data_IF_886156847041
#
_entry.id   IF_886156847041
#
_cell.length_a   1.000
_cell.length_b   1.000
_cell.length_c   1.000
_cell.angle_alpha   90.00
_cell.angle_beta   90.00
_cell.angle_gamma   90.00
#
_symmetry.space_group_name_H-M   'P 1'
#
loop_
_entity.id
_entity.type
_entity.pdbx_description
1 polymer ?
#
# COMPACT_ATOMS: atom_id res chain seq x y z
N UNK A 1 -36.17 1.02 -25.77
CA UNK A 1 -34.68 1.60 -26.20
C UNK A 1 -33.77 2.41 -24.90
N UNK A 2 -33.20 2.97 -24.17
CA UNK A 2 -32.76 3.50 -23.85
C UNK A 2 -31.58 4.31 -23.67
N UNK A 3 -32.19 5.87 -23.82
CA UNK A 3 -31.25 6.83 -24.47
C UNK A 3 -29.77 6.60 -23.43
N UNK A 4 -28.51 7.12 -24.30
CA UNK A 4 -27.03 7.08 -22.94
C UNK A 4 -27.11 8.63 -22.65
N UNK A 5 -27.96 9.36 -22.23
CA UNK A 5 -28.04 10.57 -21.99
C UNK A 5 -27.48 10.95 -20.18
N UNK A 6 -26.57 11.67 -20.41
CA UNK A 6 -26.00 11.21 -18.76
C UNK A 6 -24.95 10.31 -18.36
N UNK A 7 -24.45 9.95 -19.33
CA UNK A 7 -23.05 8.73 -19.07
C UNK A 7 -22.09 9.76 -19.63
N UNK A 8 -21.05 9.33 -18.80
CA UNK A 8 -19.79 10.51 -18.56
C UNK A 8 -18.87 9.75 -19.07
N UNK A 9 -18.77 8.79 -20.50
CA UNK A 9 -17.73 8.53 -21.27
C UNK A 9 -16.23 8.68 -20.82
N UNK A 10 -16.33 9.70 -20.98
CA UNK A 10 -15.11 10.42 -20.43
C UNK A 10 -14.43 11.21 -19.30
N UNK A 11 -14.46 10.71 -18.01
CA UNK A 11 -14.65 11.61 -17.31
C UNK A 11 -13.32 12.32 -16.95
N UNK A 12 -13.12 13.74 -17.50
CA UNK A 12 -12.33 14.27 -17.69
C UNK A 12 -11.01 14.42 -16.53
N UNK A 13 -11.83 15.14 -15.42
CA UNK A 13 -11.49 15.76 -14.40
C UNK A 13 -10.82 13.95 -13.49
N UNK A 14 -11.77 13.13 -13.31
CA UNK A 14 -10.54 11.72 -12.94
C UNK A 14 -9.59 11.63 -13.04
N UNK A 15 -9.78 11.19 -15.26
CA UNK A 15 -8.36 10.50 -15.87
C UNK A 15 -7.62 12.51 -15.12
N UNK A 16 -7.80 12.73 -15.47
CA UNK A 16 -6.47 14.21 -15.14
C UNK A 16 -5.96 13.93 -13.32
N UNK A 17 -7.09 14.26 -12.39
CA UNK A 17 -6.30 13.67 -11.00
C UNK A 17 -5.50 12.44 -10.92
N UNK A 18 -5.76 11.41 -11.95
CA UNK A 18 -5.12 10.05 -11.44
C UNK A 18 -3.42 10.36 -12.54
N UNK A 19 -3.38 11.28 -13.63
CA UNK A 19 -2.50 11.54 -14.10
C UNK A 19 -1.61 12.26 -12.88
N UNK A 20 -2.14 13.27 -12.78
CA UNK A 20 -1.48 14.40 -11.69
C UNK A 20 -1.02 13.26 -10.40
N UNK A 21 -1.61 12.76 -9.98
CA UNK A 21 -1.72 11.70 -8.77
C UNK A 21 -0.06 10.71 -8.85
N UNK A 22 -0.29 10.52 -9.94
CA UNK A 22 1.37 9.82 -10.46
C UNK A 22 2.38 10.52 -10.12
N UNK A 23 2.21 11.62 -11.11
CA UNK A 23 3.70 12.59 -11.05
C UNK A 23 3.55 13.39 -9.76
N UNK A 24 2.85 13.35 -8.94
CA UNK A 24 3.27 13.48 -7.97
C UNK A 24 3.87 12.05 -6.28
N UNK A 25 3.14 11.43 -7.02
CA UNK A 25 3.38 9.62 -6.43
C UNK A 25 4.83 9.39 -6.59
N UNK A 26 5.45 9.31 -7.82
CA UNK A 26 6.54 9.40 -8.15
C UNK A 26 8.15 9.58 -7.23
N UNK A 27 7.98 10.59 -7.35
CA UNK A 27 9.13 10.84 -6.17
C UNK A 27 8.93 10.35 -4.87
N UNK A 28 7.94 10.65 -4.23
CA UNK A 28 8.10 10.11 -3.30
C UNK A 28 7.84 8.43 -3.08
N UNK A 29 7.35 7.95 -3.56
CA UNK A 29 7.92 6.32 -4.09
C UNK A 29 9.07 5.82 -4.33
N UNK A 30 10.26 6.92 -5.23
CA UNK A 30 11.26 6.74 -5.32
C UNK A 30 12.16 7.06 -4.16
N UNK A 31 11.75 8.47 -3.16
CA UNK A 31 12.64 8.77 -2.08
C UNK A 31 12.46 7.66 -1.01
N UNK A 32 11.00 6.89 -0.84
CA UNK A 32 11.44 5.80 -0.16
C UNK A 32 12.00 4.36 -0.70
N UNK A 33 11.92 3.97 -1.67
CA UNK A 33 13.45 3.01 -1.89
C UNK A 33 14.56 3.90 -1.68
N UNK A 34 14.95 4.68 -2.15
CA UNK A 34 16.13 5.39 -1.55
C UNK A 34 16.73 5.25 0.08
N UNK A 35 15.20 5.81 0.76
CA UNK A 35 14.93 5.56 2.50
C UNK A 35 15.00 3.81 2.98
N UNK A 36 14.65 3.36 2.16
CA UNK A 36 14.88 1.44 2.58
C UNK A 36 15.87 1.18 2.12
N UNK A 37 16.65 1.79 1.51
CA UNK A 37 18.10 0.95 0.56
C UNK A 37 19.44 1.61 1.38
N UNK A 38 19.24 2.71 1.25
CA UNK A 38 20.43 3.59 1.64
C UNK A 38 20.21 3.94 3.27
N UNK A 39 19.06 4.66 3.82
CA UNK A 39 18.94 4.97 5.08
C UNK A 39 18.56 4.27 6.57
N UNK A 40 18.45 2.99 5.52
CA UNK A 40 17.41 1.64 6.58
C UNK A 40 19.22 0.97 7.79
N UNK A 41 19.24 1.55 9.06
CA UNK A 41 20.02 0.85 10.10
C UNK A 41 20.38 -0.71 10.17
N UNK A 42 21.35 -0.88 9.92
CA UNK A 42 22.45 -2.61 10.01
C UNK A 42 21.09 -3.54 10.11
N UNK A 43 20.75 -2.87 11.80
CA UNK A 43 20.06 -3.66 13.00
C UNK A 43 18.59 -3.95 11.78
N UNK A 44 18.05 -3.42 11.00
CA UNK A 44 17.15 -3.91 10.26
C UNK A 44 16.53 -4.80 8.94
N UNK A 45 18.16 -4.97 8.92
CA UNK A 45 18.75 -5.81 7.63
C UNK A 45 17.53 -6.97 6.92
N UNK A 46 17.38 -7.84 8.14
CA UNK A 46 15.98 -8.77 7.34
C UNK A 46 14.21 -7.83 7.46
N UNK A 47 14.57 -6.98 8.06
CA UNK A 47 12.87 -6.11 7.36
C UNK A 47 13.11 -5.57 6.94
N UNK A 48 14.19 -5.16 6.45
CA UNK A 48 14.30 -4.10 5.07
C UNK A 48 13.50 -4.71 4.10
N UNK A 49 13.66 -6.36 3.71
CA UNK A 49 13.67 -6.96 2.67
C UNK A 49 12.03 -6.74 2.86
N UNK A 50 11.17 -7.03 3.62
CA UNK A 50 9.65 -7.22 3.62
C UNK A 50 9.25 -5.97 3.50
N UNK A 51 9.86 -4.39 3.70
CA UNK A 51 9.95 -3.54 3.76
C UNK A 51 9.62 -2.78 2.31
N UNK A 52 10.73 -3.42 1.79
CA UNK A 52 10.94 -3.05 0.07
C UNK A 52 10.14 -3.53 -0.85
N UNK A 53 9.75 -5.36 -0.60
CA UNK A 53 8.40 -5.99 -1.22
C UNK A 53 7.26 -5.48 -1.12
N UNK A 54 7.07 -4.76 0.18
CA UNK A 54 5.68 -3.94 0.41
C UNK A 54 5.57 -2.45 -0.60
N UNK A 55 6.65 -2.23 -0.44
CA UNK A 55 6.80 -0.78 -1.08
C UNK A 55 7.04 -0.61 -2.78
N UNK A 56 7.22 -1.97 -3.20
CA UNK A 56 7.33 -2.38 -4.68
C UNK A 56 6.56 -2.90 -5.46
N UNK A 57 5.07 -3.70 -4.40
CA UNK A 57 4.03 -4.05 -4.60
C UNK A 57 2.98 -2.77 -4.52
N UNK A 58 3.45 -1.91 -3.40
CA UNK A 58 2.16 -0.40 -3.46
C UNK A 58 2.53 -0.06 -4.85
N UNK A 59 3.77 0.56 -4.74
CA UNK A 59 4.08 1.56 -5.93
C UNK A 59 3.66 0.90 -7.43
N UNK A 60 4.08 -0.72 -7.95
CA UNK A 60 3.36 -1.43 -9.02
C UNK A 60 1.89 -1.40 -8.92
N UNK A 61 1.15 -1.04 -7.90
CA UNK A 61 0.06 -0.69 -7.46
C UNK A 61 -0.47 0.63 -7.81
N UNK A 62 -0.14 1.51 -7.21
CA UNK A 62 0.16 2.88 -8.16
C UNK A 62 0.07 3.21 -9.45
N UNK A 63 1.53 2.71 -10.12
CA UNK A 63 1.84 2.82 -11.31
C UNK A 63 0.60 2.23 -12.45
N UNK A 64 0.15 1.05 -12.06
CA UNK A 64 -0.97 0.33 -12.84
C UNK A 64 -2.33 0.82 -12.63
N UNK A 65 -2.80 1.46 -11.57
CA UNK A 65 -4.17 2.02 -11.35
C UNK A 65 -3.78 3.45 -11.68
N UNK A 66 -2.58 4.17 -11.69
CA UNK A 66 -2.60 5.82 -12.33
C UNK A 66 -2.78 5.74 -13.80
N UNK A 67 -1.58 4.86 -14.56
CA UNK A 67 -0.61 5.40 -16.05
C UNK A 67 -0.85 4.30 -16.28
N UNK A 68 -0.77 2.88 -15.74
CA UNK A 68 -0.47 1.46 -16.72
C UNK A 68 -2.23 1.05 -17.43
N UNK A 69 -2.61 0.91 -16.78
CA UNK A 69 -4.31 0.70 -16.71
C UNK A 69 -5.72 1.92 -16.82
N UNK A 70 -5.55 2.98 -16.06
CA UNK A 70 -6.03 4.37 -15.90
C UNK A 70 -7.27 3.54 -16.19
N UNK A 71 -7.96 2.49 -15.31
CA UNK A 71 -9.31 1.83 -15.76
C UNK A 71 -10.41 2.91 -15.83
N UNK A 72 -11.41 2.92 -17.03
CA UNK A 72 -12.57 3.61 -16.61
C UNK A 72 -13.45 2.48 -16.79
N UNK A 73 -14.88 2.39 -15.44
CA UNK A 73 -15.58 1.57 -15.68
C UNK A 73 -16.74 2.53 -15.75
N UNK A 74 -18.16 1.95 -16.13
CA UNK A 74 -19.08 2.77 -16.38
C UNK A 74 -20.26 1.86 -15.97
N UNK A 75 -20.55 1.69 -14.46
CA UNK A 75 -21.25 1.16 -13.64
C UNK A 75 -22.86 1.11 -14.21
N UNK A 76 -23.30 1.52 -14.97
CA UNK A 76 -24.78 1.53 -15.62
C UNK A 76 -24.66 0.39 -16.47
N UNK A 77 -23.27 0.36 -17.43
CA UNK A 77 -23.35 -0.75 -18.40
C UNK A 77 -22.16 -1.39 -18.05
N UNK A 78 -22.16 -2.66 -17.50
CA UNK A 78 -21.06 -3.83 -17.02
C UNK A 78 -19.86 -3.58 -18.09
N UNK A 79 -19.50 -2.34 -18.26
CA UNK A 79 -18.63 -2.13 -19.63
C UNK A 79 -17.26 -1.56 -18.67
N UNK A 80 -15.91 -1.77 -19.12
CA UNK A 80 -14.82 -1.25 -18.84
C UNK A 80 -13.84 -1.17 -19.79
N UNK A 81 -12.96 -0.06 -20.12
CA UNK A 81 -12.23 0.46 -20.76
C UNK A 81 -10.85 1.15 -20.34
N UNK A 82 -9.77 0.82 -20.56
CA UNK A 82 -8.51 1.15 -20.60
C UNK A 82 -7.90 2.96 -21.50
N UNK A 83 -7.51 3.91 -20.85
CA UNK A 83 -7.24 4.71 -21.50
C UNK A 83 -5.17 4.83 -21.62
N UNK A 84 -5.04 4.07 -19.96
CA UNK A 84 -3.37 4.14 -19.91
C UNK A 84 -2.66 3.37 -21.01
N UNK A 85 -1.43 3.28 -20.62
CA UNK A 85 0.11 2.68 -21.40
C UNK A 85 -0.35 1.60 -21.98
N UNK A 86 -1.34 0.73 -21.12
CA UNK A 86 -1.02 -0.80 -21.45
C UNK A 86 -2.40 -0.91 -22.37
N UNK A 87 -3.15 0.11 -22.62
CA UNK A 87 -4.22 -0.19 -23.43
C UNK A 87 -4.15 -0.95 -25.17
N UNK A 88 -2.98 -0.70 -25.77
CA UNK A 88 -2.57 -1.19 -26.87
C UNK A 88 -2.15 -2.55 -26.72
N UNK A 89 -1.00 -3.34 -25.27
CA UNK A 89 -0.72 -4.41 -25.03
C UNK A 89 -1.43 -5.47 -24.39
N UNK A 90 -2.49 -5.10 -23.37
CA UNK A 90 -3.08 -5.85 -22.92
C UNK A 90 -4.69 -6.06 -23.26
N UNK A 91 -5.48 -6.60 -23.52
CA UNK A 91 -6.70 -6.81 -23.39
C UNK A 91 -7.66 -6.68 -22.27
N UNK A 92 -8.74 -5.70 -22.09
CA UNK A 92 -9.16 -5.41 -20.49
C UNK A 92 -9.28 -6.44 -19.98
N UNK A 93 -10.11 -7.68 -20.20
CA UNK A 93 -9.72 -8.99 -19.44
C UNK A 93 -7.96 -9.10 -18.37
N UNK A 94 -7.30 -8.58 -19.18
CA UNK A 94 -6.07 -9.14 -18.52
C UNK A 94 -5.80 -8.18 -18.10
N UNK A 95 -6.14 -6.76 -18.21
CA UNK A 95 -5.71 -5.35 -17.70
C UNK A 95 -6.52 -5.73 -15.81
N UNK A 96 -7.98 -6.13 -16.16
CA UNK A 96 -8.38 -6.78 -14.51
C UNK A 96 -8.48 -7.79 -13.88
N UNK A 97 -7.51 -8.18 -14.59
CA UNK A 97 -6.67 -9.67 -13.48
C UNK A 97 -5.43 -8.86 -13.38
N UNK A 98 -4.09 -8.23 -14.10
CA UNK A 98 -3.67 -7.66 -13.89
C UNK A 98 -3.96 -6.69 -12.20
N UNK A 99 -4.86 -5.63 -12.31
CA UNK A 99 -5.61 -5.14 -11.52
C UNK A 99 -6.05 -6.06 -9.79
N UNK A 100 -6.05 -7.25 -10.23
CA UNK A 100 -6.73 -7.76 -9.11
C UNK A 100 -5.17 -8.64 -8.52
N UNK A 101 -4.44 -9.06 -9.17
CA UNK A 101 -3.24 -8.99 -8.86
C UNK A 101 -2.44 -8.20 -8.04
N UNK A 102 -2.20 -6.84 -8.36
CA UNK A 102 -1.62 -5.43 -7.95
C UNK A 102 -2.23 -5.10 -6.59
N UNK A 103 -3.59 -5.41 -6.73
CA UNK A 103 -4.29 -5.17 -4.69
C UNK A 103 -3.97 -6.90 -4.17
N UNK A 104 -4.41 -7.98 -4.46
CA UNK A 104 -4.23 -8.71 -3.59
C UNK A 104 -2.61 -9.09 -3.42
N UNK A 105 -1.41 -8.96 -4.19
CA UNK A 105 -0.54 -8.63 -3.72
C UNK A 105 -0.02 -7.70 -2.60
N UNK A 106 -0.26 -6.81 -3.00
CA UNK A 106 -0.19 -5.26 -2.04
C UNK A 106 -0.65 -5.50 -0.64
N UNK A 107 -1.84 -6.35 -0.67
CA UNK A 107 -2.64 -6.33 0.51
C UNK A 107 -2.13 -7.70 1.70
N UNK A 108 -1.58 -8.85 0.52
CA UNK A 108 -0.61 -10.05 1.07
C UNK A 108 0.46 -9.01 1.58
N UNK A 109 1.75 -8.44 1.21
CA UNK A 109 2.70 -8.03 1.61
C UNK A 109 2.32 -7.31 2.78
N UNK A 110 1.62 -6.95 3.25
CA UNK A 110 0.88 -5.78 4.28
C UNK A 110 0.73 -7.58 5.18
N UNK A 111 -0.03 -8.13 5.05
CA UNK A 111 -0.53 -9.58 6.31
C UNK A 111 0.73 -10.12 6.37
N UNK A 112 2.14 -10.27 5.25
CA UNK A 112 3.21 -10.41 5.97
C UNK A 112 4.40 -9.81 6.73
N UNK A 113 3.80 -8.52 6.65
CA UNK A 113 4.80 -7.58 7.25
C UNK A 113 4.09 -8.05 9.20
N UNK A 114 3.17 -7.91 9.08
CA UNK A 114 2.15 -8.24 10.44
C UNK A 114 3.14 -9.37 10.98
N UNK A 115 2.83 -10.71 10.68
CA UNK A 115 2.86 -11.85 10.58
C UNK A 115 4.69 -12.09 10.90
N UNK A 116 5.77 -11.47 9.92
CA UNK A 116 6.99 -11.21 10.55
C UNK A 116 7.33 -10.65 11.82
N UNK A 117 6.58 -9.46 11.75
CA UNK A 117 6.91 -8.70 13.40
C UNK A 117 6.50 -9.45 14.32
N UNK A 118 5.34 -10.04 14.30
CA UNK A 118 4.74 -11.07 15.35
C UNK A 118 5.73 -12.06 15.36
N UNK A 119 5.89 -12.81 14.90
CA UNK A 119 7.55 -13.85 14.71
C UNK A 119 8.43 -13.52 15.34
N UNK A 120 8.78 -12.44 15.06
CA UNK A 120 9.84 -12.04 15.50
C UNK A 120 10.21 -10.93 17.05
N UNK A 121 9.10 -10.94 17.29
CA UNK A 121 8.62 -10.29 18.76
C UNK A 121 8.17 -11.19 19.72
N UNK A 122 7.68 -12.64 19.24
CA UNK A 122 7.63 -13.55 20.38
C UNK A 122 8.73 -14.04 20.84
N UNK A 123 8.64 -14.46 22.38
CA UNK A 123 9.49 -15.27 23.34
C UNK A 123 10.37 -16.51 22.45
N UNK A 124 11.35 -16.85 22.39
CA UNK A 124 11.54 -18.16 21.31
C UNK A 124 11.22 -19.31 21.94
N UNK A 125 10.77 -19.57 22.78
CA UNK A 125 10.18 -20.41 23.93
C UNK A 125 8.70 -20.77 23.99
N UNK A 126 8.35 -19.63 23.36
CA UNK A 126 6.70 -19.85 22.65
C UNK A 126 6.36 -21.17 22.08
N UNK A 127 5.18 -21.72 22.29
CA UNK A 127 4.26 -22.48 21.41
C UNK A 127 3.83 -21.99 20.25
N UNK A 128 3.54 -20.78 19.89
CA UNK A 128 3.46 -19.75 18.96
C UNK A 128 4.42 -19.67 17.99
N UNK A 129 5.48 -19.84 18.65
CA UNK A 129 7.49 -19.56 17.77
C UNK A 129 7.20 -20.83 16.41
N UNK A 130 6.79 -19.94 15.58
CA UNK A 130 7.22 -21.26 13.86
C UNK A 130 8.79 -21.45 13.81
N UNK A 131 8.96 -22.49 13.53
CA UNK A 131 10.32 -22.98 12.84
C UNK A 131 10.40 -22.45 11.38
N UNK A 132 11.63 -21.91 11.49
CA UNK A 132 12.09 -20.90 9.85
C UNK A 132 11.57 -22.01 8.86
N UNK A 133 12.04 -23.40 8.74
CA UNK A 133 10.85 -23.94 7.43
C UNK A 133 9.68 -23.97 7.37
N UNK A 134 8.91 -23.69 8.56
CA UNK A 134 7.63 -23.79 8.65
C UNK A 134 7.01 -22.52 8.50
N UNK A 135 7.70 -21.76 8.93
CA UNK A 135 7.44 -19.69 8.29
C UNK A 135 7.13 -19.68 7.01
N UNK A 136 8.45 -20.24 5.98
CA UNK A 136 8.76 -20.06 4.44
C UNK A 136 7.41 -20.80 4.08
N UNK A 137 7.09 -22.28 4.30
CA UNK A 137 6.13 -23.25 3.87
C UNK A 137 4.57 -22.52 4.29
N UNK A 138 4.44 -21.74 5.19
CA UNK A 138 2.58 -21.52 5.55
C UNK A 138 2.80 -19.78 4.38
N UNK A 139 4.23 -19.13 4.61
CA UNK A 139 3.82 -18.23 2.93
C UNK A 139 4.15 -18.73 1.90
N UNK A 140 4.50 -19.45 1.40
CA UNK A 140 4.75 -20.23 0.12
C UNK A 140 2.99 -20.97 0.05
N UNK A 141 2.66 -21.66 0.64
CA UNK A 141 1.53 -22.05 0.25
C UNK A 141 0.12 -20.67 0.36
N UNK A 142 0.38 -20.00 1.09
CA UNK A 142 -0.89 -18.46 1.23
C UNK A 142 -0.48 -18.15 -0.64
N UNK A 143 0.71 -17.85 -0.72
CA UNK A 143 1.06 -17.30 -1.91
C UNK A 143 0.42 -18.08 -3.10
N UNK A 144 0.66 -19.04 -3.34
CA UNK A 144 0.04 -20.52 -4.23
C UNK A 144 -1.54 -19.95 -4.09
N UNK A 145 -2.20 -20.30 -2.71
CA UNK A 145 -3.48 -20.48 -2.67
C UNK A 145 -3.67 -19.28 -3.58
N UNK A 146 -3.43 -17.72 -3.21
CA UNK A 146 -3.48 -16.26 -3.62
C UNK A 146 -3.65 -16.21 -5.48
N UNK A 147 -2.69 -16.94 -5.78
CA UNK A 147 -2.09 -16.68 -7.41
C UNK A 147 -3.31 -17.79 -7.68
N UNK A 148 -2.68 -18.92 -7.96
CA UNK A 148 -4.39 -19.94 -7.84
C UNK A 148 -5.41 -19.44 -7.99
N UNK A 149 -5.95 -18.74 -6.84
CA UNK A 149 -7.13 -18.13 -6.97
C UNK A 149 -7.93 -17.34 -8.03
N UNK A 150 -6.71 -16.22 -8.33
CA UNK A 150 -7.08 -15.06 -9.49
C UNK A 150 -6.75 -16.03 -10.49
N UNK A 151 -6.16 -16.97 -10.70
CA UNK A 151 -5.94 -17.65 -11.57
C UNK A 151 -7.33 -18.10 -12.39
N UNK A 152 -8.12 -19.03 -11.28
CA UNK A 152 -9.67 -19.51 -11.44
C UNK A 152 -10.44 -18.60 -11.46
N UNK A 153 -10.53 -16.70 -11.26
CA UNK A 153 -10.91 -15.73 -11.07
C UNK A 153 -11.24 -15.65 -12.70
N UNK A 154 -9.80 -15.49 -13.27
CA UNK A 154 -9.27 -14.83 -14.92
C UNK A 154 -10.36 -16.00 -15.84
N UNK A 155 -10.02 -17.27 -15.37
CA UNK A 155 -10.93 -18.12 -16.44
C UNK A 155 -12.41 -18.67 -16.00
N UNK A 156 -12.62 -18.09 -15.17
CA UNK A 156 -14.34 -17.55 -14.87
C UNK A 156 -14.45 -16.54 -15.49
N UNK A 157 -14.18 -15.37 -15.54
CA UNK A 157 -14.49 -14.23 -16.26
C UNK A 157 -14.26 -14.29 -17.94
N UNK A 158 -13.66 -15.23 -18.43
CA UNK A 158 -13.53 -15.36 -20.06
C UNK A 158 -15.28 -15.42 -19.99
N UNK A 159 -15.74 -14.71 -21.37
CA UNK A 159 -16.80 -14.39 -21.73
C UNK A 159 -17.11 -14.19 -22.87
N UNK A 160 -18.19 -15.09 -24.03
CA UNK A 160 -18.22 -14.85 -25.34
C UNK A 160 -18.36 -12.99 -25.48
N UNK A 161 -17.39 -12.35 -26.17
CA UNK A 161 -17.86 -10.88 -26.00
C UNK A 161 -18.38 -10.45 -27.43
N UNK A 162 -18.47 -11.38 -28.43
CA UNK A 162 -19.79 -10.95 -29.42
C UNK A 162 -21.32 -11.55 -29.40
N UNK A 163 -21.57 -12.40 -28.27
CA UNK A 163 -22.77 -12.58 -27.78
C UNK A 163 -23.03 -11.33 -27.25
N UNK A 164 -21.94 -11.08 -25.80
CA UNK A 164 -22.41 -9.84 -25.06
C UNK A 164 -22.81 -8.57 -25.54
N UNK A 165 -22.07 -8.10 -26.71
CA UNK A 165 -22.04 -7.03 -27.11
C UNK A 165 -23.45 -6.94 -27.93
N UNK A 166 -24.03 -8.05 -29.29
CA UNK A 166 -25.10 -7.99 -29.51
C UNK A 166 -26.37 -7.72 -28.44
N UNK A 167 -26.36 -8.66 -27.21
CA UNK A 167 -27.26 -8.41 -25.86
C UNK A 167 -27.16 -6.62 -25.63
N UNK A 168 -26.10 -6.49 -25.58
CA UNK A 168 -25.85 -4.86 -25.29
C UNK A 168 -26.81 -4.15 -25.86
N UNK A 169 -26.61 -3.69 -27.37
CA UNK A 169 -26.72 -3.33 -28.41
C UNK A 169 -28.42 -3.72 -28.50
N UNK A 170 -28.52 -4.46 -28.38
CA UNK A 170 -29.89 -4.60 -28.50
C UNK A 170 -30.85 -3.48 -27.44
N UNK A 171 -29.95 -3.87 -26.11
CA UNK A 171 -30.94 -2.57 -24.73
C UNK A 171 -30.40 -0.96 -24.61
N UNK A 172 -29.12 -1.06 -25.52
CA UNK A 172 -28.71 0.19 -25.81
C UNK A 172 -28.15 0.82 -27.28
N UNK A 173 -29.62 1.18 -28.17
CA UNK A 173 -29.09 1.79 -29.15
C UNK A 173 -27.84 2.73 -29.68
N UNK A 174 -27.15 3.16 -28.17
CA UNK A 174 -26.02 4.08 -28.69
C UNK A 174 -24.69 3.71 -28.25
N UNK A 175 -24.64 2.63 -28.12
CA UNK A 175 -23.20 1.69 -27.46
C UNK A 175 -22.42 1.61 -28.20
N UNK A 176 -22.73 1.72 -29.32
CA UNK A 176 -21.60 1.45 -30.71
C UNK A 176 -20.28 2.62 -30.76
N UNK A 177 -20.50 3.56 -30.16
CA UNK A 177 -18.84 4.22 -29.60
C UNK A 177 -18.36 4.05 -28.67
N UNK A 178 -18.90 3.04 -27.77
CA UNK A 178 -18.07 2.55 -26.87
C UNK A 178 -17.65 1.25 -27.10
N UNK A 179 -18.17 0.59 -28.38
CA UNK A 179 -17.37 -0.78 -28.66
C UNK A 179 -16.41 -0.16 -29.67
N UNK A 180 -15.94 0.96 -30.19
CA UNK A 180 -14.81 1.66 -30.49
C UNK A 180 -14.00 1.87 -29.94
N UNK A 181 -13.81 1.50 -28.65
CA UNK A 181 -12.76 2.45 -27.61
C UNK A 181 -11.56 1.00 -27.61
N UNK A 182 -10.50 1.59 -27.94
CA UNK A 182 -9.59 0.33 -27.78
C UNK A 182 -9.26 -0.14 -26.14
N UNK A 183 -9.52 -1.35 -26.69
CA UNK A 183 -9.77 -2.58 -24.58
C UNK A 183 -11.04 -2.34 -24.20
N UNK A 184 -11.95 -2.15 -24.39
CA UNK A 184 -13.01 -2.42 -24.25
C UNK A 184 -13.71 -3.83 -23.90
N UNK A 185 -13.69 -3.93 -22.99
CA UNK A 185 -14.15 -5.52 -22.64
C UNK A 185 -15.71 -5.63 -21.69
N UNK A 186 -16.44 -6.58 -22.26
CA UNK A 186 -18.04 -6.41 -21.18
C UNK A 186 -17.98 -7.40 -20.45
N UNK A 187 -18.00 -7.08 -19.07
CA UNK A 187 -17.90 -8.06 -18.30
C UNK A 187 -19.97 -8.48 -17.71
N UNK A 188 -19.69 -9.78 -18.34
CA UNK A 188 -21.18 -10.50 -17.27
C UNK A 188 -21.53 -10.38 -16.20
N UNK A 189 -22.09 -9.79 -16.23
CA UNK A 189 -23.10 -9.21 -14.35
C UNK A 189 -22.55 -10.53 -13.30
N UNK A 190 -22.96 -11.78 -13.67
CA UNK A 190 -23.39 -12.77 -12.70
C UNK A 190 -21.80 -13.04 -12.45
N UNK A 191 -20.87 -13.42 -13.73
CA UNK A 191 -19.35 -13.45 -13.12
C UNK A 191 -18.81 -12.51 -12.77
N UNK A 192 -19.39 -11.15 -13.04
CA UNK A 192 -18.53 -10.12 -11.99
C UNK A 192 -18.82 -9.74 -10.77
N UNK A 193 -20.49 -10.64 -10.29
CA UNK A 193 -21.06 -10.88 -8.86
C UNK A 193 -19.66 -11.59 -8.34
N UNK A 194 -19.06 -12.74 -9.01
CA UNK A 194 -18.31 -13.80 -8.40
C UNK A 194 -17.06 -12.81 -7.79
N UNK A 195 -16.27 -11.89 -8.57
CA UNK A 195 -15.11 -11.72 -8.17
C UNK A 195 -15.55 -10.22 -7.11
N UNK A 196 -16.53 -9.69 -7.25
CA UNK A 196 -16.82 -8.35 -6.15
C UNK A 196 -16.97 -9.44 -4.38
N UNK A 197 -17.49 -10.64 -4.72
CA UNK A 197 -17.67 -11.68 -3.36
C UNK A 197 -16.27 -12.25 -2.40
N UNK A 198 -15.74 -12.79 -4.31
CA UNK A 198 -14.40 -13.39 -3.50
C UNK A 198 -13.61 -12.22 -3.32
N UNK A 199 -13.42 -11.13 -3.43
CA UNK A 199 -12.32 -9.92 -2.65
C UNK A 199 -13.40 -9.51 -1.41
N UNK A 200 -14.74 -9.57 -1.29
CA UNK A 200 -14.99 -9.48 0.03
C UNK A 200 -14.77 -10.43 1.15
N UNK A 201 -14.53 -11.54 0.56
CA UNK A 201 -14.58 -13.38 1.52
C UNK A 201 -13.07 -13.10 1.77
N UNK A 202 -12.11 -12.42 0.68
CA UNK A 202 -10.18 -12.43 0.92
C UNK A 202 -10.63 -11.04 1.41
N UNK A 203 -10.92 -9.83 1.49
CA UNK A 203 -10.34 -8.63 2.49
C UNK A 203 -11.06 -9.07 4.10
N UNK A 204 -12.12 -9.79 4.22
CA UNK A 204 -12.93 -10.62 5.48
C UNK A 204 -11.54 -11.39 6.06
N UNK A 205 -10.89 -12.97 5.45
CA UNK A 205 -9.80 -12.85 5.93
C UNK A 205 -9.07 -12.35 6.69
N UNK A 206 -8.39 -11.12 5.57
CA UNK A 206 -7.08 -10.72 4.97
C UNK A 206 -7.39 -9.86 6.97
N UNK A 207 -8.34 -9.22 6.73
CA UNK A 207 -8.62 -8.37 7.98
C UNK A 207 -8.73 -8.79 9.22
N UNK A 208 -9.34 -9.86 9.33
CA UNK A 208 -9.53 -10.64 10.55
C UNK A 208 -7.90 -11.36 10.86
N UNK A 209 -7.19 -11.87 10.01
CA UNK A 209 -5.93 -12.16 10.09
C UNK A 209 -5.18 -10.81 10.49
N UNK A 210 -5.29 -9.62 10.06
CA UNK A 210 -4.59 -8.39 10.30
C UNK A 210 -4.73 -8.12 11.74
N UNK A 211 -6.08 -8.09 12.41
CA UNK A 211 -6.68 -7.67 13.78
C UNK A 211 -5.68 -8.82 14.79
N UNK A 212 -6.10 -10.31 14.24
CA UNK A 212 -5.39 -11.16 15.51
C UNK A 212 -4.21 -10.62 15.55
N UNK A 213 -2.82 -10.61 14.65
CA UNK A 213 -1.49 -10.26 14.62
C UNK A 213 -1.73 -8.96 15.39
N UNK A 214 -2.20 -7.72 15.16
CA UNK A 214 -1.97 -6.81 15.67
C UNK A 214 -2.15 -6.72 17.31
N UNK A 215 -3.59 -8.01 17.55
CA UNK A 215 -3.83 -7.70 19.14
C UNK A 215 -2.69 -8.62 19.55
N UNK A 216 -2.55 -9.98 19.06
CA UNK A 216 -1.04 -10.64 19.54
C UNK A 216 -0.02 -9.76 20.07
N UNK A 217 0.30 -9.11 18.61
CA UNK A 217 1.73 -8.44 18.98
C UNK A 217 1.69 -7.49 19.93
N UNK A 218 0.40 -6.85 20.42
CA UNK A 218 0.14 -5.83 21.45
C UNK A 218 0.23 -6.74 22.86
N UNK A 219 -0.55 -7.94 22.72
CA UNK A 219 -0.08 -8.53 23.70
C UNK A 219 1.38 -9.47 24.15
N UNK A 220 1.83 -9.83 22.78
CA UNK A 220 3.40 -9.97 23.27
C UNK A 220 4.44 -9.00 23.81
N UNK A 221 4.24 -7.68 23.38
CA UNK A 221 5.06 -6.62 24.08
C UNK A 221 4.33 -5.91 24.75
N UNK A 222 2.94 -6.33 25.22
CA UNK A 222 2.72 -6.02 27.10
C UNK A 222 3.51 -6.86 28.00
N UNK A 223 3.65 -8.55 27.52
CA UNK A 223 4.18 -9.76 28.16
C UNK A 223 5.61 -9.20 28.70
N UNK A 224 6.41 -8.75 27.36
CA UNK A 224 7.98 -8.53 27.90
C UNK A 224 8.25 -6.77 28.75
N UNK A 225 6.86 -6.20 28.88
CA UNK A 225 7.02 -5.40 29.83
C UNK A 225 8.34 -5.21 31.20
N UNK A 226 8.66 -6.69 31.63
CA UNK A 226 9.82 -7.06 32.68
C UNK A 226 11.11 -7.08 31.94
N UNK A 227 11.30 -7.35 30.67
CA UNK A 227 12.51 -7.73 30.12
C UNK A 227 13.02 -6.62 29.02
N UNK A 228 12.75 -6.26 29.17
CA UNK A 228 12.75 -4.57 28.02
C UNK A 228 12.83 -3.24 28.57
N UNK A 229 13.19 -2.19 27.90
CA UNK A 229 13.44 -0.55 28.74
C UNK A 229 11.95 -0.09 28.11
N UNK A 230 11.44 0.55 28.89
CA UNK A 230 9.69 1.10 28.90
C UNK A 230 9.77 2.01 27.36
N UNK A 231 11.13 2.45 26.85
CA UNK A 231 11.16 3.49 25.56
C UNK A 231 11.59 2.12 24.57
N UNK A 232 11.82 1.16 24.29
CA UNK A 232 12.03 0.34 23.65
C UNK A 232 10.23 -0.19 23.14
N UNK A 233 9.57 -0.21 24.38
CA UNK A 233 8.22 -0.91 24.15
C UNK A 233 7.35 0.13 23.74
N UNK A 234 7.57 1.48 24.01
CA UNK A 234 7.11 2.62 23.49
C UNK A 234 6.95 2.56 21.79
N UNK A 235 8.39 2.34 21.66
CA UNK A 235 8.59 2.51 19.73
C UNK A 235 7.93 1.27 19.19
N UNK A 236 7.83 -0.27 19.82
CA UNK A 236 6.83 -0.74 19.05
C UNK A 236 6.12 -0.59 18.80
N UNK A 237 5.05 -1.00 20.09
CA UNK A 237 3.53 0.27 19.76
C UNK A 237 3.52 1.48 19.10
N UNK A 238 3.95 2.07 19.10
CA UNK A 238 3.75 3.64 17.95
C UNK A 238 4.03 2.80 16.56
N UNK A 239 5.08 1.92 16.51
CA UNK A 239 5.00 1.60 14.99
C UNK A 239 3.93 0.45 14.66
N UNK A 240 3.76 -0.48 15.02
CA UNK A 240 1.73 -0.91 15.24
C UNK A 240 0.73 -0.63 14.79
N UNK A 241 1.24 0.76 15.53
CA UNK A 241 -0.07 1.66 15.15
C UNK A 241 -0.34 2.54 14.29
N UNK A 242 0.84 2.66 13.53
CA UNK A 242 1.31 3.38 12.38
C UNK A 242 1.17 2.83 11.22
N UNK A 243 1.35 1.15 11.39
CA UNK A 243 1.13 0.42 9.99
C UNK A 243 -0.62 0.21 10.36
N UNK A 244 -0.69 0.14 10.86
CA UNK A 244 -2.32 -0.04 11.07
C UNK A 244 -3.45 1.04 10.36
N UNK A 245 -2.48 2.18 10.46
CA UNK A 245 -3.43 3.40 10.31
C UNK A 245 -2.39 3.62 8.50
N UNK A 246 -2.24 3.01 8.25
CA UNK A 246 -1.74 3.06 6.68
C UNK A 246 -2.42 2.01 5.98
N UNK A 247 -3.21 0.51 6.82
CA UNK A 247 -3.91 -0.41 6.11
C UNK A 247 -5.44 0.16 6.05
N UNK A 248 -5.67 1.40 6.94
CA UNK A 248 -6.67 1.67 6.94
C UNK A 248 -7.64 2.72 5.77
N UNK A 249 -6.57 2.76 4.72
CA UNK A 249 -6.85 3.66 3.34
C UNK A 249 -7.06 2.13 2.81
N UNK A 250 -6.49 1.28 2.44
CA UNK A 250 -6.84 0.41 1.80
C UNK A 250 -8.06 -0.29 1.31
N UNK A 251 -8.39 -1.20 2.77
CA UNK A 251 -9.36 -1.27 4.01
C UNK A 251 -10.71 -0.57 2.75
N UNK A 252 -10.64 0.75 4.01
CA UNK A 252 -11.55 1.64 3.76
C UNK A 252 -11.80 1.84 2.07
N UNK A 253 -10.84 1.79 1.04
CA UNK A 253 -11.20 1.85 -0.39
C UNK A 253 -11.95 0.24 -0.78
N UNK A 254 -11.40 -0.54 -0.20
CA UNK A 254 -12.57 -1.93 -0.27
C UNK A 254 -13.54 -1.95 0.02
N UNK A 255 -13.99 -1.57 1.24
CA UNK A 255 -15.10 -1.64 1.46
C UNK A 255 -16.05 -0.46 1.23
N UNK A 256 -15.79 0.61 0.53
CA UNK A 256 -16.53 1.73 -0.26
C UNK A 256 -16.93 1.30 -1.61
N UNK A 257 -15.72 0.72 -2.28
CA UNK A 257 -16.16 -0.03 -3.08
C UNK A 257 -16.97 -1.27 -3.71
N UNK A 258 -16.30 -1.87 -2.76
CA UNK A 258 -17.39 -3.63 -2.70
C UNK A 258 -18.84 -3.13 -2.15
N UNK A 259 -19.12 -2.52 -1.16
CA UNK A 259 -20.16 -1.63 -0.70
C UNK A 259 -21.12 -1.30 -1.90
N UNK A 260 -20.91 -0.12 -2.23
CA UNK A 260 -21.65 0.17 -3.60
C UNK A 260 -21.81 -0.43 -4.69
N UNK A 261 -20.94 -1.91 -4.75
CA UNK A 261 -20.80 -2.70 -6.43
C UNK A 261 -21.90 -3.47 -5.50
N UNK A 262 -22.40 -4.00 -4.24
CA UNK A 262 -22.93 -4.90 -3.41
C UNK A 262 -24.68 -4.28 -3.98
N UNK A 263 -24.51 -3.27 -3.11
CA UNK A 263 -25.70 -2.30 -3.02
C UNK A 263 -26.28 -1.90 -4.53
N UNK A 264 -25.47 -1.75 -5.61
CA UNK A 264 -25.72 -1.77 -6.92
C UNK A 264 -26.73 -2.78 -7.45
N UNK A 265 -25.97 -4.09 -7.14
CA UNK A 265 -26.41 -5.29 -7.86
C UNK A 265 -27.69 -5.87 -6.98
N UNK A 266 -27.62 -5.82 -5.53
CA UNK A 266 -29.03 -5.63 -4.91
C UNK A 266 -30.13 -5.17 -5.71
N UNK A 267 -29.80 -3.39 -5.75
CA UNK A 267 -31.08 -2.32 -6.17
C UNK A 267 -31.25 -2.87 -7.68
N UNK A 268 -30.48 -3.61 -8.90
CA UNK A 268 -30.77 -3.94 -10.29
C UNK A 268 -32.36 -4.66 -10.13
N UNK A 269 -32.73 -5.67 -9.11
CA UNK A 269 -34.01 -6.26 -8.87
C UNK A 269 -34.88 -5.72 -8.16
N UNK A 270 -34.29 -4.06 -8.20
CA UNK A 270 -35.73 -3.21 -7.67
C UNK A 270 -35.84 -1.68 -8.50
N UNK A 271 -34.51 -1.25 -9.18
CA UNK A 271 -34.77 -0.05 -9.69
C UNK A 271 -34.53 -0.48 -10.95
N UNK A 272 -35.95 -0.90 -11.54
CA UNK A 272 -36.73 -0.52 -12.83
C UNK A 272 -37.25 0.44 -12.87
N UNK A 273 -37.57 0.99 -11.64
CA UNK A 273 -38.93 2.07 -11.47
C UNK A 273 -38.26 3.60 -11.15
N UNK A 274 -37.06 3.92 -10.78
CA UNK A 274 -36.14 4.84 -10.16
C UNK A 274 -34.63 5.47 -11.26
N UNK A 275 -35.12 6.23 -12.37
CA UNK A 275 -34.18 6.11 -13.27
C UNK A 275 -33.57 7.41 -13.16
N UNK A 276 -32.20 7.29 -13.28
CA UNK A 276 -31.48 8.46 -13.29
C UNK A 276 -30.27 9.29 -12.38
N UNK A 277 -30.98 9.04 -11.14
CA UNK A 277 -30.20 9.67 -10.17
C UNK A 277 -29.45 9.17 -9.01
N UNK A 278 -29.77 7.77 -9.28
CA UNK A 278 -28.89 6.64 -8.75
C UNK A 278 -27.34 6.13 -9.32
N UNK A 279 -27.25 6.40 -10.98
CA UNK A 279 -26.66 5.64 -11.74
C UNK A 279 -25.32 6.36 -11.66
N UNK A 280 -25.63 7.82 -11.39
CA UNK A 280 -24.15 8.62 -11.84
C UNK A 280 -23.31 8.72 -10.21
N UNK A 281 -24.70 8.58 -9.02
CA UNK A 281 -23.88 8.55 -7.34
C UNK A 281 -23.17 7.63 -7.52
N UNK A 282 -23.20 6.36 -8.31
CA UNK A 282 -22.84 4.59 -8.50
C UNK A 282 -21.42 4.66 -8.81
N UNK A 283 -21.38 5.69 -9.94
CA UNK A 283 -20.28 5.72 -11.41
C UNK A 283 -19.52 6.61 -10.47
N UNK A 284 -19.66 7.68 -9.66
CA UNK A 284 -18.74 8.62 -8.61
C UNK A 284 -18.41 7.99 -7.99
N UNK A 285 -18.90 7.27 -6.76
CA UNK A 285 -18.28 6.37 -5.52
C UNK A 285 -17.46 5.12 -6.55
N UNK A 286 -17.23 4.84 -7.46
CA UNK A 286 -16.41 3.69 -7.79
C UNK A 286 -15.54 4.23 -8.51
N UNK A 287 -15.33 5.48 -8.95
CA UNK A 287 -14.22 5.82 -9.35
C UNK A 287 -13.55 6.54 -8.00
N UNK A 288 -14.53 7.34 -7.17
CA UNK A 288 -13.50 7.74 -6.04
C UNK A 288 -12.78 6.28 -5.20
N UNK A 289 -13.28 4.95 -5.30
CA UNK A 289 -12.80 4.05 -4.49
C UNK A 289 -11.38 3.63 -5.59
N UNK A 290 -11.39 3.75 -7.13
CA UNK A 290 -10.18 3.81 -7.66
C UNK A 290 -9.52 4.67 -7.52
N UNK A 291 -9.83 6.15 -6.86
CA UNK A 291 -8.62 6.97 -6.65
C UNK A 291 -7.87 6.94 -5.24
N UNK A 292 -8.61 6.63 -4.56
CA UNK A 292 -8.27 5.96 -3.40
C UNK A 292 -7.29 4.59 -3.33
N UNK A 293 -7.14 3.76 -3.88
CA UNK A 293 -6.52 2.77 -4.53
C UNK A 293 -5.30 3.03 -4.96
N UNK A 294 -5.63 4.39 -5.91
CA UNK A 294 -4.55 4.55 -6.93
C UNK A 294 -3.12 5.55 -6.30
N UNK A 295 -3.95 5.74 -5.15
CA UNK A 295 -3.06 6.73 -4.41
C UNK A 295 -2.30 5.83 -2.68
N UNK A 296 -2.96 4.53 -3.11
CA UNK A 296 -2.39 4.16 -1.67
C UNK A 296 -0.93 3.60 -1.47
N UNK A 297 -0.07 3.90 -2.51
CA UNK A 297 1.56 3.76 -2.23
C UNK A 297 1.79 4.64 -2.14
N UNK A 298 1.20 6.20 -2.36
CA UNK A 298 1.42 7.32 -1.79
C UNK A 298 1.30 7.72 -0.06
N UNK A 299 0.18 7.40 0.26
CA UNK A 299 -0.07 7.12 1.49
C UNK A 299 0.44 6.22 2.30
N UNK A 300 1.13 5.26 1.71
CA UNK A 300 2.26 3.78 2.44
C UNK A 300 3.67 4.79 2.39
N UNK A 301 4.18 5.04 1.32
CA UNK A 301 5.44 6.16 1.40
C UNK A 301 5.42 7.00 2.47
N UNK A 302 4.52 7.85 2.37
CA UNK A 302 4.55 9.42 3.04
C UNK A 302 4.57 8.82 4.88
N UNK A 303 3.85 7.67 5.00
CA UNK A 303 3.81 7.18 6.23
C UNK A 303 5.27 6.70 6.87
N UNK A 304 5.61 5.57 5.84
CA UNK A 304 6.84 4.83 6.14
C UNK A 304 7.97 6.11 6.50
N UNK A 305 8.09 7.49 5.21
CA UNK A 305 8.96 8.17 5.52
C UNK A 305 8.81 8.96 7.35
N UNK A 306 7.78 9.27 7.54
CA UNK A 306 7.47 9.90 8.55
C UNK A 306 7.56 9.62 9.91
N UNK A 307 7.16 7.85 10.00
CA UNK A 307 7.17 7.30 10.88
C UNK A 307 8.09 6.31 11.41
N UNK A 308 9.32 5.99 10.16
CA UNK A 308 10.59 5.54 11.18
C UNK A 308 11.60 6.35 11.33
N UNK A 309 12.26 6.67 12.42
CA UNK A 309 12.62 7.85 13.03
C UNK A 309 13.98 7.97 11.66
N UNK A 310 14.62 7.00 11.75
CA UNK A 310 15.64 7.08 10.56
C UNK A 310 15.78 7.83 9.75
N UNK A 311 14.61 7.60 8.79
CA UNK A 311 13.82 7.90 7.63
C UNK A 311 13.46 9.60 7.88
N UNK A 312 12.70 9.68 9.13
CA UNK A 312 12.48 10.69 9.27
C UNK A 312 13.28 11.86 9.77
N UNK A 313 14.27 11.35 10.39
CA UNK A 313 15.88 12.44 10.36
C UNK A 313 16.53 12.90 9.41
N UNK A 314 16.95 11.76 8.30
CA UNK A 314 17.20 12.02 7.58
C UNK A 314 16.28 13.09 6.43
N UNK A 315 15.08 13.07 6.45
CA UNK A 315 14.70 13.75 5.44
C UNK A 315 14.65 14.92 6.42
N UNK A 316 14.46 15.67 7.80
CA UNK A 316 14.18 16.71 8.61
C UNK A 316 15.82 17.23 8.20
N UNK A 317 17.03 16.35 7.72
CA UNK A 317 18.68 16.61 7.63
C UNK A 317 18.67 17.85 6.35
N UNK A 318 18.00 16.71 5.04
CA UNK A 318 17.52 17.01 3.99
C UNK A 318 16.73 18.84 3.90
N UNK A 319 16.03 18.79 4.30
CA UNK A 319 15.14 19.83 4.34
C UNK A 319 15.29 21.10 5.25
N UNK A 320 16.42 21.27 6.02
CA UNK A 320 17.23 21.68 7.09
C UNK A 320 18.54 22.19 6.59
N UNK A 321 18.97 21.32 5.36
CA UNK A 321 20.20 21.81 4.68
C UNK A 321 21.62 21.36 5.94
N UNK A 322 21.04 20.96 7.33
CA UNK A 322 22.12 19.96 7.51
C UNK A 322 22.94 19.18 7.85
N UNK A 323 24.01 19.29 6.55
CA UNK A 323 25.04 18.37 6.31
C UNK A 323 25.86 18.52 6.90
N UNK A 324 25.88 17.90 8.52
CA UNK A 324 26.76 18.49 9.64
C UNK A 324 27.09 16.63 9.49
N UNK A 325 28.72 16.34 8.95
CA UNK A 325 28.85 14.70 9.02
C UNK A 325 28.61 14.11 10.39
N UNK A 326 28.46 13.15 10.63
CA UNK A 326 27.84 12.13 11.99
C UNK A 326 29.57 12.33 12.45
N UNK A 327 30.55 11.94 11.65
CA UNK A 327 31.84 12.01 12.55
C UNK A 327 32.39 13.55 12.66
N UNK A 328 32.15 14.27 12.13
CA UNK A 328 32.58 15.49 12.85
C UNK A 328 31.68 16.35 14.37
N UNK A 329 30.06 15.95 14.26
CA UNK A 329 29.71 15.85 15.43
C UNK A 329 30.25 14.93 16.56
N UNK A 330 30.67 13.78 16.10
CA UNK A 330 30.74 12.94 17.65
C UNK A 330 32.65 13.30 17.84
N UNK A 331 32.86 13.84 16.97
CA UNK A 331 34.46 14.57 17.73
C UNK A 331 34.52 15.94 17.70
N UNK A 332 33.35 16.55 17.79
CA UNK A 332 32.37 18.05 18.94
C UNK A 332 32.03 17.34 19.77
N UNK A 333 31.52 16.42 19.72
CA UNK A 333 30.82 15.80 21.51
C UNK A 333 31.83 15.20 22.22
N UNK A 334 32.82 14.49 21.69
CA UNK A 334 34.18 14.03 22.29
C UNK A 334 35.32 15.36 22.51
N UNK A 335 35.58 16.28 21.60
CA UNK A 335 36.50 17.15 22.32
C UNK A 335 35.25 18.54 23.09
N UNK A 336 34.35 18.28 22.92
CA UNK A 336 33.48 19.09 24.38
C UNK A 336 33.42 18.54 25.80
N UNK A 337 33.03 17.30 25.77
CA UNK A 337 33.22 16.34 26.58
C UNK A 337 34.92 16.67 27.59
N UNK A 338 36.15 16.40 27.07
CA UNK A 338 37.64 16.64 27.21
C UNK A 338 37.14 17.86 27.68
N UNK A 339 36.59 18.90 27.28
CA UNK A 339 37.09 20.56 27.40
C UNK A 339 36.38 20.24 28.73
N UNK A 340 35.40 19.92 29.14
CA UNK A 340 34.34 19.68 30.84
C UNK A 340 34.81 18.92 31.59
N UNK A 341 35.63 18.01 30.77
CA UNK A 341 36.44 17.20 31.77
C UNK A 341 38.05 17.81 31.97
N UNK A 342 38.63 18.45 31.53
CA UNK A 342 39.66 19.31 31.92
C UNK A 342 40.01 20.21 32.33
N UNK A 343 38.43 20.76 32.59
CA UNK A 343 38.09 22.12 33.45
C UNK A 343 37.90 21.63 35.10
N UNK A 344 37.50 20.82 35.38
CA UNK A 344 37.42 19.96 36.52
C UNK A 344 38.05 19.31 37.52
N UNK A 345 39.16 19.34 37.06
CA UNK A 345 41.05 19.48 38.24
C UNK A 345 42.03 19.48 37.05
N UNK A 346 42.96 20.87 37.63
CA UNK A 346 43.91 21.09 37.53
C UNK A 346 44.43 21.65 38.98
N UNK A 347 45.21 21.08 40.30
CA UNK A 347 45.80 22.07 40.66
C UNK A 347 46.67 23.03 40.34
N UNK A 348 46.83 23.82 41.06
CA UNK A 348 47.73 24.94 40.48
C UNK A 348 48.97 24.54 40.88
N UNK A 349 49.76 23.92 39.74
CA UNK A 349 51.57 24.18 40.05
C UNK A 349 52.56 25.50 39.73
N UNK A 350 52.72 26.10 40.99
CA UNK A 350 53.90 26.85 40.89
C UNK A 350 54.97 26.09 40.39
N UNK A 351 56.03 26.47 39.12
CA UNK A 351 57.16 26.09 39.24
C UNK A 351 57.74 27.36 39.31
N UNK A 352 58.59 27.34 40.30
CA UNK A 352 59.64 27.66 40.87
C UNK A 352 60.79 28.11 39.92
N UNK A 353 61.14 29.13 39.83
CA UNK A 353 62.66 30.01 39.20
C UNK A 353 63.52 28.41 39.81
N UNK A 354 64.64 28.29 38.68
CA UNK A 354 65.94 27.83 39.08
C UNK A 354 66.97 28.24 37.88
N UNK A 355 67.47 28.92 37.84
CA UNK A 355 68.82 29.57 37.22
C UNK A 355 70.05 28.49 37.50
N UNK A 356 70.65 27.94 36.69
CA UNK A 356 72.09 27.85 36.84
C UNK A 356 72.44 26.95 35.46
N UNK A 357 72.91 27.71 34.88
CA UNK A 357 74.42 27.78 33.42
C UNK A 357 75.45 26.45 34.18
N UNK A 358 75.41 25.41 33.36
CA UNK A 358 76.83 25.41 32.91
C UNK A 358 77.46 25.96 31.55
N UNK A 359 78.14 26.44 31.08
CA UNK A 359 79.51 27.12 30.83
C UNK A 359 79.69 28.28 31.37
#
# INVERSE_FOLDING_TARGET
MTTCQGIDVYPFIFLRVLTISWHVQAPFNFYAFYCIVFVSPKVMKSFRWHLLVYQCSTTFLDFSFSMGITPVVIPAMPIGYSVGLYRNFMNCHQMLTLSLVCMTTSASTTVEIFFWRWQNIILPNSRLKLKTFTYYSIRVFALSLLFGSIGLIHNHLDSDQEMLRLKLKTIYSCVDFLFEQPGVYICESEKYLWVVIYGIISCSIGGFFLVLFVYQSLQAINQMATNRSAYARNVQKKLIYLLCAQMMFPMGAYAIGGTTILVWMQRKQYIQTVKKLSAVVISEAFNFAILIFSNYGLAASICLIVCNEPYLRHTKRLLTCEFVPDDVRAKVKLCVKHIRLGKKGSPVIRVSERSAANT
#
